data_IF_027413509097
#
_entry.id   IF_027413509097
#
_cell.length_a   1.000
_cell.length_b   1.000
_cell.length_c   1.000
_cell.angle_alpha   90.00
_cell.angle_beta   90.00
_cell.angle_gamma   90.00
#
_symmetry.space_group_name_H-M   'P 1'
#
loop_
_entity.id
_entity.type
_entity.pdbx_description
1 polymer ?
#
# COMPACT_ATOMS: atom_id res chain seq x y z
N UNK A 1 -1.55 -41.83 -5.17
CA UNK A 1 -1.88 -40.36 -5.18
C UNK A 1 -1.54 -39.43 -4.12
N UNK A 2 -0.14 -38.80 -4.14
CA UNK A 2 0.10 -38.33 -3.19
C UNK A 2 -0.85 -36.79 -2.43
N UNK A 3 -1.96 -36.62 -1.60
CA UNK A 3 -2.67 -35.62 -1.25
C UNK A 3 -1.32 -35.23 -0.15
N UNK A 4 -0.82 -33.55 -0.56
CA UNK A 4 -0.29 -32.98 0.38
C UNK A 4 -1.13 -32.53 0.97
N UNK A 5 -1.24 -32.21 2.48
CA UNK A 5 -2.28 -31.78 3.10
C UNK A 5 -1.95 -30.80 3.28
N UNK A 6 -2.72 -29.52 2.86
CA UNK A 6 -1.87 -28.63 3.39
C UNK A 6 -2.97 -28.06 4.27
N UNK A 7 -1.81 -27.79 5.62
CA UNK A 7 -2.50 -27.44 6.94
C UNK A 7 -3.29 -26.34 6.82
N UNK A 8 -3.60 -25.40 6.26
CA UNK A 8 -4.36 -24.62 6.53
C UNK A 8 -6.01 -24.54 5.31
N UNK A 9 -5.78 -24.66 3.96
CA UNK A 9 -6.67 -24.74 3.20
C UNK A 9 -6.84 -26.05 2.92
N UNK A 10 -7.96 -26.33 2.50
CA UNK A 10 -8.76 -27.56 1.41
C UNK A 10 -8.09 -27.31 -0.10
N UNK A 11 -8.26 -28.87 -0.35
CA UNK A 11 -7.35 -29.42 -2.01
C UNK A 11 -8.05 -28.35 -2.71
N UNK A 12 -9.80 -28.62 -2.36
CA UNK A 12 -10.57 -27.39 -3.36
C UNK A 12 -10.29 -26.11 -3.67
N UNK A 13 -10.42 -25.34 -2.17
CA UNK A 13 -9.67 -24.11 -2.04
C UNK A 13 -8.06 -23.59 -3.05
N UNK A 14 -7.62 -24.52 -2.81
CA UNK A 14 -5.73 -24.34 -3.71
C UNK A 14 -6.29 -24.99 -4.88
N UNK A 15 -6.84 -25.74 -5.73
CA UNK A 15 -7.79 -25.75 -7.08
C UNK A 15 -8.24 -24.60 -7.21
N UNK A 16 -9.18 -24.23 -6.64
CA UNK A 16 -9.53 -23.04 -6.81
C UNK A 16 -8.44 -21.61 -7.26
N UNK A 17 -7.35 -21.60 -5.77
CA UNK A 17 -6.37 -20.47 -6.41
C UNK A 17 -6.27 -20.35 -7.51
N UNK A 18 -5.38 -22.09 -7.99
CA UNK A 18 -4.85 -22.02 -9.30
C UNK A 18 -5.51 -22.19 -10.62
N UNK A 19 -6.99 -22.59 -9.94
CA UNK A 19 -7.80 -22.01 -11.66
C UNK A 19 -8.32 -20.00 -11.57
N UNK A 20 -8.22 -19.92 -10.77
CA UNK A 20 -9.48 -18.41 -10.51
C UNK A 20 -8.00 -17.56 -10.71
N UNK A 21 -6.73 -17.79 -10.21
CA UNK A 21 -5.56 -16.81 -10.04
C UNK A 21 -5.98 -16.22 -8.43
N UNK A 22 -7.10 -16.25 -7.73
CA UNK A 22 -7.42 -15.45 -6.27
C UNK A 22 -8.30 -16.61 -5.86
N UNK A 23 -7.83 -16.57 -4.41
CA UNK A 23 -9.10 -17.20 -2.89
C UNK A 23 -9.61 -16.19 -1.89
N UNK A 24 -10.85 -16.00 -1.93
CA UNK A 24 -11.04 -15.31 -1.34
C UNK A 24 -11.33 -16.06 0.49
N UNK A 25 -10.84 -15.46 1.65
CA UNK A 25 -10.77 -16.62 2.66
C UNK A 25 -11.54 -15.70 4.04
N UNK A 26 -13.38 -16.09 3.79
CA UNK A 26 -13.70 -15.27 4.94
C UNK A 26 -13.19 -14.95 5.87
N UNK A 27 -13.41 -14.10 7.03
CA UNK A 27 -12.92 -13.90 8.40
C UNK A 27 -11.36 -14.50 8.84
N UNK A 28 -10.57 -14.53 7.87
CA UNK A 28 -8.79 -14.42 7.58
C UNK A 28 -8.52 -13.67 9.07
N UNK A 29 -8.90 -12.13 8.94
CA UNK A 29 -8.74 -11.48 10.67
C UNK A 29 -9.94 -11.13 11.13
N UNK A 30 -9.54 -11.01 12.69
CA UNK A 30 -10.81 -10.93 13.50
C UNK A 30 -10.69 -9.08 13.17
N UNK A 31 -11.82 -8.74 14.33
CA UNK A 31 -12.38 -7.40 14.40
C UNK A 31 -11.97 -6.47 14.84
N UNK A 32 -11.01 -6.91 15.92
CA UNK A 32 -10.08 -6.53 17.01
C UNK A 32 -8.68 -6.51 16.35
N UNK A 33 -7.96 -7.13 15.57
CA UNK A 33 -7.12 -7.10 14.51
C UNK A 33 -7.33 -6.22 13.37
N UNK A 34 -8.32 -6.02 13.07
CA UNK A 34 -8.57 -5.07 12.02
C UNK A 34 -8.54 -3.73 12.47
N UNK A 35 -8.94 -3.62 13.52
CA UNK A 35 -9.30 -2.05 14.25
C UNK A 35 -7.97 -1.71 14.62
N UNK A 36 -7.10 -2.71 14.89
CA UNK A 36 -5.93 -2.54 15.39
C UNK A 36 -4.56 -1.96 14.05
N UNK A 37 -4.75 -2.47 13.26
CA UNK A 37 -4.01 -2.37 11.92
C UNK A 37 -5.00 -0.75 11.55
N UNK A 38 -5.79 -0.73 11.66
CA UNK A 38 -6.57 0.59 10.96
C UNK A 38 -6.38 1.89 11.99
N UNK A 39 -6.21 1.43 13.19
CA UNK A 39 -5.45 2.74 14.13
C UNK A 39 -4.11 2.60 13.93
N UNK A 40 -3.50 1.92 13.80
CA UNK A 40 -2.10 2.20 13.37
C UNK A 40 -1.60 2.78 12.32
N UNK A 41 -2.55 2.91 11.24
CA UNK A 41 -2.54 3.11 9.56
C UNK A 41 -2.89 4.85 9.86
N UNK A 42 -3.63 5.30 10.75
CA UNK A 42 -4.15 6.19 11.39
C UNK A 42 -3.26 6.87 11.71
N UNK A 43 -2.64 6.80 13.08
CA UNK A 43 -1.13 6.99 13.31
C UNK A 43 -0.16 7.45 12.79
N UNK A 44 0.05 6.54 11.24
CA UNK A 44 1.19 7.19 11.09
C UNK A 44 1.02 7.95 9.92
N UNK A 45 -0.79 8.34 9.54
CA UNK A 45 -1.00 9.33 9.00
C UNK A 45 -0.86 10.61 9.56
N UNK A 46 -1.15 10.92 10.77
CA UNK A 46 -1.04 11.63 11.96
C UNK A 46 0.19 12.37 11.74
N UNK A 47 1.27 11.30 12.33
CA UNK A 47 3.00 11.38 12.45
C UNK A 47 3.31 12.14 10.82
N UNK A 48 2.72 11.73 9.60
CA UNK A 48 3.35 11.96 8.89
C UNK A 48 3.34 13.60 8.41
N UNK A 49 4.54 14.06 8.07
CA UNK A 49 4.79 15.38 8.06
C UNK A 49 4.79 15.62 6.23
N UNK A 50 4.41 16.46 5.82
CA UNK A 50 4.11 16.90 4.75
C UNK A 50 5.46 18.07 3.60
N UNK A 51 6.22 18.51 4.95
CA UNK A 51 7.58 19.41 4.73
C UNK A 51 8.98 18.81 4.78
N UNK A 52 8.85 17.35 5.23
CA UNK A 52 9.93 16.62 4.67
C UNK A 52 9.61 15.65 3.07
N UNK A 53 8.92 15.65 2.89
CA UNK A 53 8.46 15.10 1.72
C UNK A 53 8.09 15.51 0.30
N UNK A 54 9.18 14.80 -0.54
CA UNK A 54 9.25 15.19 -2.12
C UNK A 54 8.30 15.76 -2.99
N UNK A 55 6.41 15.53 -2.12
CA UNK A 55 5.26 15.44 -2.63
C UNK A 55 5.22 14.52 -4.07
N UNK A 56 5.57 13.81 -3.94
CA UNK A 56 6.13 12.44 -5.07
C UNK A 56 4.70 11.69 -5.47
N UNK A 57 4.06 11.64 -6.48
CA UNK A 57 2.59 11.34 -6.76
C UNK A 57 2.80 9.54 -7.34
N UNK A 58 2.10 9.29 -7.03
CA UNK A 58 2.11 7.78 -7.42
C UNK A 58 1.38 7.49 -8.69
N UNK A 59 2.82 7.62 -9.94
CA UNK A 59 2.24 6.82 -11.37
C UNK A 59 2.54 6.40 -11.73
N UNK A 60 1.33 5.35 -12.45
CA UNK A 60 1.63 4.00 -12.85
C UNK A 60 2.59 4.37 -14.30
N UNK A 61 2.59 5.32 -14.79
CA UNK A 61 3.25 5.03 -15.97
C UNK A 61 4.55 6.47 -16.26
N UNK A 62 5.50 5.74 -17.10
CA UNK A 62 6.38 6.74 -17.76
C UNK A 62 5.90 8.43 -17.39
N UNK A 63 6.47 9.11 -16.57
CA UNK A 63 6.13 10.44 -16.45
C UNK A 63 7.37 11.03 -16.64
N UNK A 64 6.93 12.32 -17.54
CA UNK A 64 8.07 12.98 -17.70
C UNK A 64 9.09 13.66 -16.79
N UNK A 65 9.16 13.59 -15.75
CA UNK A 65 9.30 13.74 -14.45
C UNK A 65 10.13 13.22 -13.80
N UNK A 66 11.00 12.46 -14.05
CA UNK A 66 11.80 11.59 -13.73
C UNK A 66 12.68 11.81 -13.05
N UNK A 67 13.25 10.28 -12.05
CA UNK A 67 14.19 10.35 -11.24
C UNK A 67 13.93 10.51 -9.60
N UNK A 68 12.94 11.52 -9.29
CA UNK A 68 12.75 12.20 -7.49
C UNK A 68 11.31 11.29 -7.12
N UNK A 69 10.54 11.10 -8.01
CA UNK A 69 9.85 9.69 -7.05
C UNK A 69 10.52 8.21 -7.57
N UNK A 70 11.65 7.96 -8.31
CA UNK A 70 12.07 6.50 -8.37
C UNK A 70 12.90 6.73 -7.45
N UNK A 71 13.73 7.46 -6.89
CA UNK A 71 14.68 7.52 -5.67
C UNK A 71 13.89 7.35 -4.48
N UNK A 72 12.70 8.10 -4.71
CA UNK A 72 12.05 7.90 -3.23
C UNK A 72 11.31 6.54 -2.84
N UNK A 73 11.14 6.28 -4.09
CA UNK A 73 10.08 4.68 -4.16
C UNK A 73 11.38 3.48 -4.11
N UNK A 74 12.72 3.31 -4.93
CA UNK A 74 13.73 2.73 -4.75
C UNK A 74 14.25 2.35 -3.08
N UNK A 75 14.51 3.81 -2.45
CA UNK A 75 15.55 3.89 -1.54
C UNK A 75 14.42 3.38 -0.17
N UNK A 76 13.12 2.98 -0.59
CA UNK A 76 12.17 2.93 0.79
C UNK A 76 12.30 1.21 1.02
N UNK A 77 13.28 0.00 1.07
CA UNK A 77 13.15 -1.03 0.63
C UNK A 77 12.77 -1.19 2.53
N UNK A 78 13.46 -0.22 3.51
CA UNK A 78 13.75 -0.27 4.98
C UNK A 78 12.90 1.20 5.79
N UNK A 79 12.18 1.20 4.47
CA UNK A 79 11.19 3.07 5.39
C UNK A 79 9.72 3.04 4.89
N UNK A 80 8.66 3.06 5.44
CA UNK A 80 7.35 3.87 5.35
C UNK A 80 7.40 4.89 4.69
N UNK A 81 7.22 4.85 3.50
CA UNK A 81 6.93 5.99 2.79
C UNK A 81 5.44 6.08 2.19
N UNK A 82 4.99 7.70 2.46
CA UNK A 82 3.53 7.93 1.83
C UNK A 82 3.55 8.36 0.56
N UNK A 83 2.79 7.63 -0.50
CA UNK A 83 2.22 8.06 -1.93
C UNK A 83 1.03 9.17 -1.61
N UNK A 84 1.16 10.03 -2.43
CA UNK A 84 0.03 10.76 -2.57
C UNK A 84 -0.66 9.98 -4.11
N UNK A 85 -2.12 10.48 -3.82
CA UNK A 85 -3.22 10.71 -5.36
C UNK A 85 -2.53 11.75 -6.15
N UNK A 86 -2.80 11.26 -7.56
CA UNK A 86 -2.18 11.71 -8.51
C UNK A 86 -2.98 13.71 -8.68
N UNK A 87 -3.93 14.00 -7.94
CA UNK A 87 -4.51 15.38 -8.32
C UNK A 87 -4.65 15.41 -6.92
N UNK A 88 -3.92 15.27 -5.58
CA UNK A 88 -3.93 15.32 -4.14
C UNK A 88 -2.84 16.92 -4.62
N UNK A 89 -2.27 17.12 -5.08
CA UNK A 89 -1.36 18.37 -5.64
C UNK A 89 -1.33 19.07 -6.10
N UNK A 90 -2.00 20.25 -6.61
CA UNK A 90 -1.94 21.18 -7.28
C UNK A 90 -0.51 21.76 -8.54
N UNK A 91 -0.45 22.73 -9.30
CA UNK A 91 0.30 23.17 -10.31
C UNK A 91 1.71 23.73 -9.17
N UNK A 92 0.77 24.30 -8.26
CA UNK A 92 1.97 25.47 -7.37
C UNK A 92 2.78 24.58 -6.29
N UNK A 93 2.53 23.12 -6.46
CA UNK A 93 2.71 21.95 -5.13
C UNK A 93 2.38 22.26 -4.15
N UNK A 94 1.06 22.57 -4.06
CA UNK A 94 0.21 22.68 -2.47
C UNK A 94 -0.65 21.35 -2.82
N UNK A 95 -1.26 20.89 -1.34
CA UNK A 95 -1.75 19.93 -1.18
C UNK A 95 -3.24 20.42 -1.44
N UNK A 96 -4.05 19.99 -2.20
CA UNK A 96 -5.72 20.68 -2.54
C UNK A 96 -6.74 19.98 -1.53
N UNK A 97 -6.14 19.00 -0.73
CA UNK A 97 -7.16 18.55 0.21
C UNK A 97 -6.24 18.35 2.01
N UNK A 98 -6.77 17.78 2.82
CA UNK A 98 -6.20 17.61 3.92
C UNK A 98 -4.93 16.16 3.90
N UNK A 99 -3.99 16.52 4.66
CA UNK A 99 -3.14 15.33 4.26
C UNK A 99 -3.10 14.04 4.66
N UNK A 100 -4.01 13.66 5.52
CA UNK A 100 -4.38 12.12 5.85
C UNK A 100 -5.05 12.03 4.47
N UNK A 101 -5.85 12.90 3.97
CA UNK A 101 -7.28 12.38 2.56
C UNK A 101 -6.13 12.63 1.19
N UNK A 102 -5.54 12.67 1.07
CA UNK A 102 -3.91 13.00 0.54
C UNK A 102 -3.48 12.19 -0.32
N UNK A 103 -3.48 11.10 0.80
CA UNK A 103 -2.28 10.01 0.57
C UNK A 103 -3.16 8.57 -0.20
N UNK A 104 -2.64 8.33 -1.02
CA UNK A 104 -2.97 7.02 -1.50
C UNK A 104 -2.77 6.22 -0.78
N UNK A 105 -1.36 5.46 -0.61
CA UNK A 105 -1.06 4.41 -0.05
C UNK A 105 -0.09 4.65 0.93
N UNK A 106 0.43 3.76 1.74
CA UNK A 106 1.64 3.53 2.92
C UNK A 106 1.86 2.24 2.81
N UNK A 107 3.26 2.32 2.35
CA UNK A 107 4.51 1.35 1.82
C UNK A 107 5.48 1.15 2.46
N UNK A 108 6.03 -0.05 2.56
CA UNK A 108 7.52 -0.38 2.88
C UNK A 108 7.70 -1.32 1.65
N UNK A 109 7.91 -0.74 0.71
CA UNK A 109 7.98 -1.40 -0.58
C UNK A 109 9.70 -2.30 -0.35
N UNK A 110 9.23 -3.96 -0.51
CA UNK A 110 10.08 -4.55 -0.22
C UNK A 110 10.91 -4.73 -1.75
N UNK A 111 12.51 -4.20 -1.53
CA UNK A 111 13.47 -4.38 -2.69
C UNK A 111 13.96 -6.06 -2.44
#
# INVERSE_FOLDING_TARGET
MNTSETKYLTEEQVQKFYRDGYLRIPAFLTKDETDALLTRSKQLLDDFSVEDHPLTRFTTGESDKGHVGDDYFLNSGDKIRYFLEEDAVDKDGKLTRDKTKAVNKLAQPCM
#
